data_IF_342244275797
#
_entry.id   IF_342244275797
#
_cell.length_a   1.000
_cell.length_b   1.000
_cell.length_c   1.000
_cell.angle_alpha   90.00
_cell.angle_beta   90.00
_cell.angle_gamma   90.00
#
_symmetry.space_group_name_H-M   'P 1'
#
loop_
_entity.id
_entity.type
_entity.pdbx_description
1 polymer ?
#
# COMPACT_ATOMS: atom_id res chain seq x y z
N UNK A 1 -0.64 -33.86 -20.48
CA UNK A 1 0.42 -34.56 -19.67
C UNK A 1 0.90 -33.24 -18.39
N UNK A 2 2.12 -32.57 -19.24
CA UNK A 2 2.58 -31.65 -18.40
C UNK A 2 1.54 -30.28 -17.83
N UNK A 3 0.40 -30.15 -18.20
CA UNK A 3 -0.32 -28.78 -17.69
C UNK A 3 -1.30 -29.34 -16.21
N UNK A 4 -1.40 -30.63 -16.14
CA UNK A 4 -1.99 -31.36 -14.93
C UNK A 4 -1.01 -31.29 -14.05
N UNK A 5 -0.07 -31.68 -14.37
CA UNK A 5 1.54 -31.28 -13.09
C UNK A 5 1.59 -29.79 -12.92
N UNK A 6 1.24 -28.70 -13.66
CA UNK A 6 1.25 -27.38 -13.69
C UNK A 6 0.02 -26.85 -12.24
N UNK A 7 -1.24 -27.98 -12.66
CA UNK A 7 -2.27 -27.23 -11.72
C UNK A 7 -2.04 -27.58 -10.15
N UNK A 8 -2.03 -29.17 -10.04
CA UNK A 8 -1.05 -29.37 -8.95
C UNK A 8 -0.02 -28.64 -7.98
N UNK A 9 0.99 -28.11 -8.67
CA UNK A 9 2.11 -27.32 -7.93
C UNK A 9 0.79 -26.11 -7.92
N UNK A 10 0.30 -25.17 -8.94
CA UNK A 10 -0.64 -24.06 -8.22
C UNK A 10 -1.43 -24.46 -7.03
N UNK A 11 -2.55 -25.18 -7.20
CA UNK A 11 -2.97 -25.44 -6.41
C UNK A 11 -2.84 -25.27 -4.72
N UNK A 12 -1.16 -26.71 -4.56
CA UNK A 12 -0.62 -26.78 -3.46
C UNK A 12 0.26 -25.54 -2.74
N UNK A 13 0.62 -24.32 -4.30
CA UNK A 13 1.05 -22.87 -3.48
C UNK A 13 -0.08 -22.37 -3.17
N UNK A 14 -1.10 -22.33 -3.54
CA UNK A 14 -2.23 -21.17 -2.90
C UNK A 14 -2.60 -21.95 -1.33
N UNK A 15 -2.91 -23.58 -1.65
CA UNK A 15 -3.59 -23.89 0.05
C UNK A 15 -2.17 -23.92 0.90
N UNK A 16 -0.32 -23.36 0.15
CA UNK A 16 0.83 -23.01 1.24
C UNK A 16 0.32 -21.63 1.22
N UNK A 17 -0.02 -20.43 0.90
CA UNK A 17 -0.24 -19.51 0.91
C UNK A 17 -1.18 -19.24 1.70
N UNK A 18 -1.86 -20.05 1.56
CA UNK A 18 -3.71 -19.70 2.20
C UNK A 18 -3.68 -20.08 4.41
N UNK A 19 -2.21 -21.48 4.07
CA UNK A 19 -1.78 -21.97 5.47
C UNK A 19 -0.71 -20.73 6.00
N UNK A 20 -0.40 -20.32 4.87
CA UNK A 20 1.11 -19.29 6.08
C UNK A 20 2.13 -20.04 5.77
N UNK A 21 2.75 -21.15 5.20
CA UNK A 21 3.52 -21.95 4.76
C UNK A 21 4.57 -21.12 3.75
N UNK A 22 4.99 -19.88 3.89
CA UNK A 22 5.60 -19.25 3.31
C UNK A 22 6.99 -19.73 2.15
N UNK A 23 7.74 -20.70 3.22
CA UNK A 23 8.86 -21.31 1.74
C UNK A 23 8.25 -22.59 1.24
N UNK A 24 7.13 -23.03 1.56
CA UNK A 24 5.86 -23.93 0.62
C UNK A 24 5.59 -23.67 -0.36
N UNK A 25 5.10 -22.28 0.06
CA UNK A 25 4.37 -21.57 -1.29
C UNK A 25 5.37 -20.93 -2.22
N UNK A 26 6.35 -20.54 -1.94
CA UNK A 26 7.80 -20.36 -2.64
C UNK A 26 8.07 -21.34 -3.63
N UNK A 27 8.20 -22.37 -2.99
CA UNK A 27 8.99 -24.17 -3.81
C UNK A 27 7.58 -24.42 -4.60
N UNK A 28 6.52 -24.06 -4.47
CA UNK A 28 5.37 -25.05 -5.36
C UNK A 28 5.13 -23.88 -6.21
N UNK A 29 5.12 -22.18 -6.37
CA UNK A 29 5.41 -21.24 -7.09
C UNK A 29 6.61 -21.24 -8.09
N UNK A 30 7.48 -21.56 -7.61
CA UNK A 30 8.32 -22.17 -8.49
C UNK A 30 8.32 -23.56 -9.37
N UNK A 31 7.87 -24.27 -9.09
CA UNK A 31 7.77 -25.63 -9.79
C UNK A 31 6.66 -25.11 -10.71
N UNK A 32 5.33 -24.54 -10.48
CA UNK A 32 4.26 -23.98 -11.43
C UNK A 32 5.00 -23.45 -12.29
N UNK A 33 5.75 -21.94 -12.05
CA UNK A 33 6.75 -20.82 -12.93
C UNK A 33 7.54 -21.37 -13.91
N UNK A 34 8.09 -22.56 -13.50
CA UNK A 34 9.00 -23.42 -14.63
C UNK A 34 8.00 -23.63 -15.83
N UNK A 35 6.69 -24.30 -15.29
CA UNK A 35 5.78 -24.45 -16.55
C UNK A 35 4.91 -23.24 -17.21
N UNK A 36 4.73 -22.50 -16.35
CA UNK A 36 3.73 -21.32 -16.73
C UNK A 36 4.39 -19.90 -16.55
N UNK A 37 5.99 -19.42 -17.14
CA UNK A 37 7.07 -18.48 -17.08
C UNK A 37 6.15 -17.03 -17.19
N UNK A 38 5.11 -17.01 -17.89
CA UNK A 38 4.16 -15.65 -18.39
C UNK A 38 3.20 -15.94 -17.19
N UNK A 39 2.98 -16.74 -16.17
CA UNK A 39 1.94 -16.36 -15.40
C UNK A 39 2.35 -15.30 -14.20
N UNK A 40 1.51 -13.72 -14.71
CA UNK A 40 1.67 -12.57 -13.82
C UNK A 40 0.87 -12.91 -12.50
N UNK A 41 0.07 -13.56 -12.26
CA UNK A 41 -0.81 -13.97 -11.10
C UNK A 41 -0.08 -14.90 -10.15
N UNK A 42 0.35 -15.63 -10.88
CA UNK A 42 1.80 -17.06 -9.67
C UNK A 42 2.97 -16.16 -9.14
N UNK A 43 3.33 -15.49 -10.70
CA UNK A 43 4.51 -14.31 -10.03
C UNK A 43 4.28 -13.57 -8.71
N UNK A 44 3.12 -12.79 -9.08
CA UNK A 44 2.87 -11.66 -8.20
C UNK A 44 2.71 -12.63 -6.76
N UNK A 45 2.02 -13.74 -6.11
CA UNK A 45 2.01 -14.61 -5.71
C UNK A 45 3.45 -15.29 -4.90
N UNK A 46 4.02 -15.75 -5.72
CA UNK A 46 5.51 -16.07 -5.22
C UNK A 46 5.82 -14.89 -5.01
N UNK A 47 6.12 -13.84 -5.48
CA UNK A 47 6.78 -12.40 -4.51
C UNK A 47 6.20 -11.85 -3.49
N UNK A 48 4.64 -12.15 -3.23
CA UNK A 48 4.42 -11.79 -1.67
C UNK A 48 4.88 -12.90 -0.90
N UNK A 49 5.24 -13.59 -1.20
CA UNK A 49 5.21 -14.98 -0.27
C UNK A 49 6.57 -14.49 0.24
N UNK A 50 7.55 -14.25 -0.79
CA UNK A 50 8.73 -13.97 -0.79
C UNK A 50 9.08 -13.08 0.27
N UNK A 51 8.59 -11.99 -0.21
CA UNK A 51 8.17 -11.04 1.16
C UNK A 51 8.15 -11.51 2.53
N UNK A 52 6.53 -11.89 2.68
CA UNK A 52 6.14 -12.50 3.80
C UNK A 52 7.39 -13.74 4.47
N UNK A 53 8.58 -14.29 3.64
CA UNK A 53 9.50 -15.06 4.35
C UNK A 53 10.69 -13.99 4.63
N UNK A 54 10.88 -13.11 4.29
CA UNK A 54 11.90 -12.02 4.63
C UNK A 54 12.75 -11.73 3.40
N UNK A 55 12.63 -12.43 2.81
CA UNK A 55 13.19 -12.28 0.97
C UNK A 55 13.07 -11.26 0.19
N UNK A 56 12.78 -10.15 1.09
CA UNK A 56 12.68 -8.82 0.52
C UNK A 56 13.34 -8.22 -0.84
N UNK A 57 14.57 -8.34 -1.16
CA UNK A 57 15.16 -8.35 -2.43
C UNK A 57 14.81 -9.04 -3.39
N UNK A 58 14.61 -10.34 -3.48
CA UNK A 58 14.11 -11.35 -4.66
C UNK A 58 12.59 -10.87 -4.62
N UNK A 59 11.79 -10.49 -3.93
CA UNK A 59 10.21 -9.80 -3.69
C UNK A 59 10.24 -8.73 -4.74
N UNK A 60 11.37 -7.79 -4.04
CA UNK A 60 11.31 -6.31 -5.06
C UNK A 60 12.25 -6.63 -6.41
N UNK A 61 12.93 -7.51 -6.88
CA UNK A 61 13.06 -7.76 -7.90
C UNK A 61 12.03 -8.17 -8.81
N UNK A 62 11.25 -9.49 -8.43
CA UNK A 62 10.11 -9.86 -9.05
C UNK A 62 8.83 -8.94 -9.56
N UNK A 63 9.12 -8.28 -8.35
CA UNK A 63 7.67 -7.25 -8.31
C UNK A 63 8.28 -6.18 -9.32
N UNK A 64 9.37 -5.59 -9.48
CA UNK A 64 10.01 -4.54 -10.79
C UNK A 64 9.93 -5.58 -12.33
N UNK A 65 10.20 -6.39 -12.09
CA UNK A 65 9.84 -6.99 -13.15
C UNK A 65 8.62 -7.68 -13.75
N UNK A 66 7.84 -7.40 -12.92
CA UNK A 66 6.36 -7.47 -13.28
C UNK A 66 5.37 -6.01 -13.59
N UNK A 67 6.05 -5.41 -12.95
CA UNK A 67 5.77 -3.47 -13.04
C UNK A 67 6.56 -2.90 -14.48
N UNK A 68 7.47 -3.53 -14.59
CA UNK A 68 7.71 -3.17 -16.43
C UNK A 68 7.39 -4.14 -17.21
N UNK A 69 6.36 -5.00 -17.43
CA UNK A 69 5.87 -5.68 -17.89
C UNK A 69 4.28 -5.37 -18.39
N UNK A 70 3.72 -5.21 -16.69
CA UNK A 70 2.22 -4.34 -17.05
C UNK A 70 2.42 -3.14 -16.28
N UNK A 71 2.62 -1.98 -16.78
CA UNK A 71 3.04 -0.50 -16.08
C UNK A 71 1.57 -0.08 -16.00
N UNK A 72 1.83 0.08 -14.65
CA UNK A 72 -0.17 0.95 -14.08
C UNK A 72 -1.09 -0.61 -13.86
N UNK A 73 -0.55 -1.63 -13.80
CA UNK A 73 -1.32 -2.33 -13.09
C UNK A 73 -1.33 -2.62 -11.65
N UNK A 74 -2.57 -2.08 -10.83
CA UNK A 74 -2.79 -1.56 -9.62
C UNK A 74 -2.13 -2.18 -8.84
N UNK A 75 -2.51 -3.87 -8.50
CA UNK A 75 -1.98 -4.88 -7.98
C UNK A 75 -0.41 -5.15 -7.61
N UNK A 76 0.04 -4.59 -8.85
CA UNK A 76 1.42 -5.28 -9.24
C UNK A 76 2.25 -3.68 -8.34
N UNK A 77 1.43 -2.57 -8.51
CA UNK A 77 1.77 -1.34 -7.67
C UNK A 77 1.89 -0.87 -6.33
N UNK A 78 0.88 -1.68 -5.85
CA UNK A 78 0.71 -1.60 -4.75
C UNK A 78 1.48 -2.99 -3.93
N UNK A 79 1.83 -3.85 -4.15
CA UNK A 79 3.15 -4.73 -3.99
C UNK A 79 4.07 -4.52 -3.56
N UNK A 80 4.68 -3.82 -5.34
CA UNK A 80 6.36 -3.38 -5.02
C UNK A 80 6.18 -2.06 -3.97
N UNK A 81 5.10 -1.04 -3.86
CA UNK A 81 5.49 -0.24 -3.49
C UNK A 81 5.30 -0.29 -1.59
N UNK A 82 4.93 -1.63 -1.31
CA UNK A 82 4.69 -1.75 0.31
C UNK A 82 6.45 -2.93 0.25
N UNK A 83 6.68 -3.55 -0.56
CA UNK A 83 7.95 -4.26 -0.28
C UNK A 83 9.09 -2.87 -0.31
N UNK A 84 8.78 -1.79 -1.56
CA UNK A 84 9.92 -1.21 -1.24
C UNK A 84 9.88 -0.30 0.03
N UNK A 85 8.79 0.19 0.88
CA UNK A 85 8.67 0.82 1.84
C UNK A 85 9.32 -0.17 2.87
N UNK A 86 8.84 -1.47 2.88
CA UNK A 86 8.93 -2.15 4.03
C UNK A 86 10.70 -2.54 3.86
N UNK A 87 11.45 -2.38 3.16
CA UNK A 87 12.82 -2.77 2.73
C UNK A 87 13.75 -1.37 3.40
N UNK A 88 13.12 -0.08 3.35
CA UNK A 88 13.24 1.29 4.03
C UNK A 88 13.60 2.11 2.48
N UNK A 89 13.56 1.74 1.22
CA UNK A 89 13.56 1.94 0.08
C UNK A 89 12.36 3.31 -0.22
N UNK A 90 12.15 4.62 0.65
CA UNK A 90 11.26 4.95 0.91
C UNK A 90 11.01 6.20 -0.63
N UNK A 91 11.99 6.24 -0.73
CA UNK A 91 12.23 7.47 -2.26
C UNK A 91 11.79 6.71 -3.26
N UNK A 92 12.30 5.28 -3.42
CA UNK A 92 12.10 4.77 -4.74
C UNK A 92 10.42 4.13 -4.51
N UNK A 93 9.60 3.93 -3.50
CA UNK A 93 8.30 3.66 -3.08
C UNK A 93 7.71 4.81 -3.63
N UNK A 94 7.75 6.04 -3.33
CA UNK A 94 7.46 7.34 -3.91
C UNK A 94 7.55 7.60 -5.11
N UNK A 95 8.71 7.69 -5.56
CA UNK A 95 8.97 7.74 -7.69
C UNK A 95 7.60 6.87 -8.09
N UNK A 96 7.62 5.58 -7.43
CA UNK A 96 6.88 4.38 -8.48
C UNK A 96 5.18 5.03 -8.59
N UNK A 97 4.86 5.36 -6.93
CA UNK A 97 3.63 5.34 -6.82
C UNK A 97 3.19 6.71 -6.99
N UNK A 98 3.87 8.18 -7.25
CA UNK A 98 3.49 9.14 -7.71
C UNK A 98 3.84 9.18 -9.24
N UNK A 99 4.76 8.07 -9.91
CA UNK A 99 5.06 7.96 -11.48
C UNK A 99 3.02 7.38 -11.61
N UNK A 100 2.35 6.36 -10.60
CA UNK A 100 1.70 5.54 -11.08
C UNK A 100 0.13 6.45 -11.06
N UNK A 101 0.19 7.29 -10.12
CA UNK A 101 -0.91 8.76 -9.97
C UNK A 101 -0.70 9.40 -11.12
N UNK A 102 0.04 9.82 -11.45
CA UNK A 102 0.12 10.35 -12.60
C UNK A 102 -0.23 10.09 -14.05
N UNK A 103 0.43 9.18 -14.39
CA UNK A 103 0.37 8.53 -15.36
C UNK A 103 -0.85 7.55 -15.63
N UNK A 104 -1.34 6.68 -15.08
CA UNK A 104 -2.63 6.02 -14.62
C UNK A 104 -3.85 6.63 -13.58
N UNK A 105 -4.52 7.80 -13.44
CA UNK A 105 -5.03 7.96 -12.81
C UNK A 105 -6.79 7.28 -13.02
N UNK A 106 -6.94 6.17 -14.03
CA UNK A 106 -8.12 5.73 -14.09
C UNK A 106 -7.78 4.40 -13.51
N UNK A 107 -6.49 4.37 -13.00
CA UNK A 107 -6.30 2.98 -12.22
C UNK A 107 -5.62 3.24 -10.73
N UNK A 108 -5.81 4.43 -10.03
CA UNK A 108 -5.54 5.14 -9.11
C UNK A 108 -6.75 4.99 -8.28
N UNK A 109 -6.66 4.88 -6.68
CA UNK A 109 -8.29 4.65 -6.33
C UNK A 109 -7.65 5.40 -4.60
N UNK A 110 -8.40 5.16 -3.61
CA UNK A 110 -8.08 5.68 -2.26
C UNK A 110 -6.82 4.84 -1.50
N UNK A 111 -6.64 3.64 -1.98
CA UNK A 111 -5.58 3.21 -1.61
C UNK A 111 -4.13 3.69 -1.97
N UNK A 112 -4.25 3.84 -3.34
CA UNK A 112 -3.14 4.60 -3.58
C UNK A 112 -2.72 5.92 -3.13
N UNK A 113 -4.13 6.93 -2.74
CA UNK A 113 -3.60 7.84 -2.24
C UNK A 113 -3.35 7.93 -0.78
N UNK A 114 -3.74 6.78 -0.18
CA UNK A 114 -2.99 6.40 1.20
C UNK A 114 -2.29 6.34 1.64
N UNK A 115 -1.45 5.32 0.61
CA UNK A 115 -0.12 4.51 0.56
C UNK A 115 0.90 6.00 -0.25
N UNK A 116 0.39 6.69 -0.63
CA UNK A 116 1.01 8.04 -1.14
C UNK A 116 1.09 9.36 0.06
N UNK A 117 0.32 9.44 1.07
CA UNK A 117 -0.10 10.18 1.46
C UNK A 117 0.83 9.64 3.04
N UNK A 118 1.05 8.28 3.21
CA UNK A 118 2.25 7.93 4.02
C UNK A 118 3.50 8.25 3.73
N UNK A 119 3.65 8.10 2.44
CA UNK A 119 5.33 8.37 2.20
C UNK A 119 5.37 9.98 1.96
N UNK A 120 4.85 11.12 1.54
CA UNK A 120 4.58 11.71 1.46
C UNK A 120 4.85 12.42 3.76
N UNK A 121 3.90 12.06 4.24
CA UNK A 121 4.54 12.05 5.49
C UNK A 121 5.81 11.14 6.52
N UNK A 122 6.13 10.09 5.87
CA UNK A 122 7.71 9.49 6.12
C UNK A 122 8.43 10.39 5.97
N UNK A 123 8.23 11.18 4.93
CA UNK A 123 9.39 11.96 4.28
C UNK A 123 9.27 13.77 4.70
N UNK A 124 8.36 13.89 5.39
CA UNK A 124 8.45 14.99 6.23
C UNK A 124 7.59 16.52 5.00
N UNK A 125 7.16 15.39 3.96
CA UNK A 125 6.04 16.42 3.14
C UNK A 125 4.29 16.66 3.51
N UNK A 126 4.92 17.38 4.60
CA UNK A 126 2.88 17.49 5.11
C UNK A 126 2.23 18.41 4.07
N UNK A 127 2.49 19.21 3.40
CA UNK A 127 2.07 20.79 2.56
C UNK A 127 1.57 19.36 1.43
N UNK A 128 2.47 18.54 0.69
CA UNK A 128 2.01 17.32 -0.30
C UNK A 128 1.21 16.78 0.25
N UNK A 129 0.86 15.67 1.24
CA UNK A 129 0.07 15.29 1.77
C UNK A 129 -1.26 16.07 1.45
N UNK A 130 -1.29 17.67 2.49
CA UNK A 130 -2.30 18.17 1.92
C UNK A 130 -2.77 18.18 1.15
N UNK A 131 -1.98 18.75 -0.27
CA UNK A 131 -2.48 18.81 -1.52
C UNK A 131 -3.23 17.69 -2.02
N UNK A 132 -2.60 17.11 -1.70
CA UNK A 132 -3.20 14.77 -2.02
C UNK A 132 -4.63 15.08 -1.47
N UNK A 133 -4.57 14.48 -0.22
CA UNK A 133 -5.95 14.56 0.02
C UNK A 133 -6.85 15.66 -0.27
N UNK A 134 -6.80 16.99 -0.35
CA UNK A 134 -7.99 17.71 -0.74
C UNK A 134 -8.73 17.54 -2.62
N UNK A 135 -7.26 16.76 -3.09
CA UNK A 135 -7.52 16.99 -4.08
C UNK A 135 -7.78 14.99 -4.41
N UNK A 136 -8.43 14.19 -3.77
CA UNK A 136 -8.51 12.66 -3.46
C UNK A 136 -9.65 13.01 -3.50
N UNK A 137 -10.46 14.12 -2.25
CA UNK A 137 -11.72 14.05 -1.90
C UNK A 137 -12.70 14.87 -3.22
N UNK A 138 -12.11 15.69 -3.91
CA UNK A 138 -12.55 16.22 -5.19
C UNK A 138 -13.03 15.39 -6.37
N UNK A 139 -11.90 14.57 -6.24
CA UNK A 139 -11.97 13.57 -7.24
C UNK A 139 -12.56 12.18 -7.59
N UNK A 140 -12.52 11.06 -6.75
CA UNK A 140 -12.54 9.99 -6.17
C UNK A 140 -13.82 9.60 -4.92
N UNK A 141 -14.22 10.96 -4.21
CA UNK A 141 -15.25 10.86 -3.24
C UNK A 141 -16.45 11.59 -4.22
N UNK A 142 -17.82 10.99 -4.00
CA UNK A 142 -19.00 11.51 -4.08
C UNK A 142 -19.66 12.58 -2.91
N UNK A 143 -20.08 13.82 -3.47
CA UNK A 143 -20.69 14.57 -2.80
C UNK A 143 -21.36 14.41 -1.63
N UNK A 144 -20.60 14.68 -0.36
CA UNK A 144 -21.07 14.15 0.66
C UNK A 144 -20.82 12.99 1.26
N UNK A 145 -19.86 11.91 0.57
CA UNK A 145 -19.10 11.09 0.84
C UNK A 145 -17.79 11.05 2.20
N UNK A 146 -18.12 10.42 2.85
CA UNK A 146 -17.45 10.79 4.50
C UNK A 146 -15.71 10.57 3.61
N UNK A 147 -14.93 11.26 4.13
CA UNK A 147 -13.42 10.90 3.59
C UNK A 147 -13.08 9.59 4.42
N UNK A 148 -12.49 8.78 4.11
CA UNK A 148 -11.81 7.45 4.64
C UNK A 148 -10.57 8.13 5.91
N UNK A 149 -11.00 7.54 7.33
CA UNK A 149 -10.81 8.03 8.51
C UNK A 149 -9.41 7.90 8.38
N UNK A 150 -8.34 7.56 7.97
CA UNK A 150 -6.70 7.60 7.90
C UNK A 150 -6.70 8.46 7.17
N UNK A 151 -7.43 9.26 5.94
CA UNK A 151 -6.70 10.11 5.22
C UNK A 151 -7.06 11.43 5.73
N UNK A 152 -8.25 11.38 6.84
CA UNK A 152 -8.56 12.71 7.47
C UNK A 152 -7.26 12.57 9.01
N UNK A 153 -6.94 11.72 9.51
CA UNK A 153 -5.88 11.59 10.14
C UNK A 153 -4.76 12.17 9.85
N UNK A 154 -4.22 11.66 8.71
CA UNK A 154 -3.08 12.09 7.98
C UNK A 154 -3.32 13.20 8.02
N UNK A 155 -4.18 13.91 7.08
CA UNK A 155 -4.73 15.25 6.78
C UNK A 155 -4.94 16.31 8.08
N UNK A 156 -4.84 15.97 9.16
CA UNK A 156 -5.00 16.50 11.02
C UNK A 156 -3.62 16.51 10.61
N UNK A 157 -2.50 15.84 11.12
CA UNK A 157 -1.37 16.01 11.37
C UNK A 157 -0.79 16.43 10.52
N UNK A 158 -1.09 16.70 9.32
CA UNK A 158 -0.20 17.39 8.76
C UNK A 158 -0.70 18.37 8.64
N UNK A 159 -1.93 19.51 8.92
CA UNK A 159 -2.34 20.50 9.26
C UNK A 159 -1.60 20.79 10.44
N UNK A 160 -1.16 20.29 11.75
CA UNK A 160 -1.27 20.39 12.57
C UNK A 160 0.41 21.08 12.84
N UNK A 161 1.15 20.16 12.16
CA UNK A 161 2.39 20.42 11.87
C UNK A 161 3.09 21.32 10.95
N UNK A 162 1.73 21.93 9.99
CA UNK A 162 2.24 22.71 9.21
C UNK A 162 1.74 24.58 10.21
N UNK A 163 0.95 24.06 11.33
CA UNK A 163 0.91 25.02 12.04
C UNK A 163 -0.42 25.66 12.17
N UNK A 164 -1.43 24.88 11.38
CA UNK A 164 -3.00 25.04 10.94
C UNK A 164 -3.72 23.98 12.35
N UNK A 165 -3.59 24.43 13.56
CA UNK A 165 -4.44 23.22 14.21
C UNK A 165 -5.58 23.40 14.32
N UNK A 166 -6.82 24.73 13.78
CA UNK A 166 -8.10 24.85 13.57
C UNK A 166 -8.39 23.76 12.74
N UNK A 167 -7.63 23.67 11.61
CA UNK A 167 -7.88 22.62 10.30
C UNK A 167 -7.66 20.91 11.33
N UNK A 168 -6.81 21.12 11.71
CA UNK A 168 -6.51 19.90 12.59
C UNK A 168 -7.32 18.89 13.74
N UNK A 169 -8.09 20.04 14.34
CA UNK A 169 -8.95 19.68 15.15
C UNK A 169 -9.93 19.07 14.05
N UNK A 170 -10.55 20.05 13.06
CA UNK A 170 -11.65 19.50 12.34
C UNK A 170 -11.79 18.39 11.29
N UNK A 171 -10.58 18.15 11.47
CA UNK A 171 -10.16 16.32 10.65
C UNK A 171 -9.81 15.82 11.80
N UNK A 172 -9.42 15.88 12.88
CA UNK A 172 -10.02 14.54 14.07
C UNK A 172 -11.46 14.68 14.44
N UNK A 173 -11.96 15.53 13.82
CA UNK A 173 -13.20 15.16 14.54
C UNK A 173 -14.42 13.91 14.02
N UNK A 174 -13.84 13.34 13.34
CA UNK A 174 -14.52 12.20 12.55
C UNK A 174 -13.73 11.24 13.42
N UNK A 175 -12.88 11.24 13.74
CA UNK A 175 -12.19 10.32 14.83
C UNK A 175 -12.53 9.82 15.79
N UNK A 176 -13.12 11.20 16.52
CA UNK A 176 -13.58 11.58 17.81
C UNK A 176 -15.05 10.92 18.00
N UNK A 177 -16.09 10.85 17.00
CA UNK A 177 -17.01 10.18 17.11
C UNK A 177 -17.32 8.58 16.80
N UNK A 178 -15.86 7.77 15.74
CA UNK A 178 -16.13 6.55 15.42
C UNK A 178 -15.38 6.00 17.48
N UNK A 179 -15.25 6.20 18.04
CA UNK A 179 -15.10 5.93 19.45
C UNK A 179 -14.01 4.63 19.03
N UNK A 180 -13.15 4.65 20.31
CA UNK A 180 -11.51 3.87 20.53
C UNK A 180 -11.56 2.82 19.71
N UNK A 181 -12.48 1.67 19.99
CA UNK A 181 -12.21 0.65 19.92
C UNK A 181 -12.53 0.24 18.59
N UNK A 182 -11.57 -0.36 17.67
CA UNK A 182 -11.03 -0.60 16.00
C UNK A 182 -10.18 0.27 15.99
N UNK A 183 -9.87 1.96 16.22
CA UNK A 183 -9.01 2.72 15.93
C UNK A 183 -7.94 3.16 16.71
N UNK A 184 -7.72 2.29 17.65
CA UNK A 184 -6.71 2.42 19.05
C UNK A 184 -5.09 3.02 18.13
N UNK A 185 -4.81 2.38 17.08
CA UNK A 185 -3.58 3.07 16.47
C UNK A 185 -3.51 4.92 16.10
N UNK A 186 -4.51 5.52 15.30
CA UNK A 186 -4.82 6.10 14.77
C UNK A 186 -4.94 7.22 16.06
N UNK A 187 -5.79 6.94 17.61
CA UNK A 187 -5.93 7.55 18.99
C UNK A 187 -4.70 8.09 19.15
N UNK A 188 -4.15 6.76 19.28
CA UNK A 188 -2.30 7.09 19.53
C UNK A 188 -1.40 7.79 19.03
N UNK A 189 -1.42 7.98 17.37
CA UNK A 189 -1.11 9.30 16.80
C UNK A 189 -1.60 10.39 17.10
N UNK A 190 -2.20 10.54 17.13
CA UNK A 190 -3.33 12.15 17.49
C UNK A 190 -2.67 12.46 18.40
N UNK A 191 -3.18 11.59 19.63
CA UNK A 191 -2.77 11.86 21.45
C UNK A 191 -0.92 11.90 21.06
N UNK A 192 -0.05 11.29 20.65
CA UNK A 192 1.29 11.53 20.82
C UNK A 192 1.76 12.98 20.17
N UNK A 193 1.01 13.13 18.84
CA UNK A 193 1.16 14.34 18.78
C UNK A 193 0.63 15.24 19.57
N UNK A 194 -0.51 15.48 20.06
CA UNK A 194 -0.84 16.86 21.45
C UNK A 194 -0.03 16.72 22.25
N UNK A 195 0.32 15.63 22.76
CA UNK A 195 1.56 15.66 24.17
C UNK A 195 3.10 15.86 23.51
N UNK A 196 3.50 15.93 22.20
CA UNK A 196 5.03 16.61 21.72
C UNK A 196 4.24 18.21 21.37
N UNK A 197 3.44 19.04 21.04
CA UNK A 197 3.36 19.64 20.45
C UNK A 197 2.18 20.61 21.43
N UNK A 198 1.69 19.94 22.25
CA UNK A 198 0.40 21.12 23.36
C UNK A 198 1.29 21.39 24.28
#
# INVERSE_FOLDING_TARGET
MQLQDAEKWRRLAEMSDELGFRRQAIYCWTKYLRKCPGDAEGRLCRARAMADAGEGKKAVQELRALHDAMPGQPLVVTDLVRALFSSGATHAALDVLEGHVAYYPGATDLEHINMLAQLYMELGRHDATKRLVERARALLLAPGEPTPIDLAVKMGVSCALTGDMGRALAEFKSLLELGVEGYEDLYLQVGGFFVSHG
#
